data_IF_508815313032
#
_entry.id   IF_508815313032
#
_cell.length_a   1.000
_cell.length_b   1.000
_cell.length_c   1.000
_cell.angle_alpha   90.00
_cell.angle_beta   90.00
_cell.angle_gamma   90.00
#
_symmetry.space_group_name_H-M   'P 1'
#
loop_
_entity.id
_entity.type
_entity.pdbx_description
1 polymer ?
#
# COMPACT_ATOMS: atom_id res chain seq x y z
N UNK A 1 -6.69 -18.90 6.99
CA UNK A 1 -6.51 -17.82 5.70
C UNK A 1 -7.49 -16.96 4.61
N UNK A 2 -7.55 -15.80 4.40
CA UNK A 2 -8.21 -14.77 3.94
C UNK A 2 -7.92 -13.90 2.50
N UNK A 3 -8.42 -13.86 1.82
CA UNK A 3 -8.31 -13.62 0.37
C UNK A 3 -9.20 -12.95 -0.01
N UNK A 4 -9.04 -11.77 -0.64
CA UNK A 4 -10.26 -11.56 -2.23
C UNK A 4 -9.31 -10.11 -3.06
N UNK A 5 -10.85 -10.04 -3.74
CA UNK A 5 -10.87 -9.38 -4.84
C UNK A 5 -11.11 -8.37 -4.13
N UNK A 6 -10.96 -6.88 -5.02
CA UNK A 6 -12.02 -5.69 -4.94
C UNK A 6 -12.08 -5.15 -5.81
N UNK A 7 -12.68 -4.57 -7.09
CA UNK A 7 -12.84 -3.55 -8.61
C UNK A 7 -13.75 -2.46 -8.34
N UNK A 8 -13.39 -1.65 -7.78
CA UNK A 8 -14.25 -0.47 -8.37
C UNK A 8 -14.38 0.10 -9.49
N UNK A 9 -15.39 0.09 -10.61
CA UNK A 9 -15.39 0.84 -11.43
C UNK A 9 -15.59 2.32 -11.16
N UNK A 10 -14.73 3.70 -11.80
CA UNK A 10 -14.36 4.99 -11.61
C UNK A 10 -16.02 5.50 -12.04
N UNK A 11 -16.22 6.77 -11.63
CA UNK A 11 -17.70 7.58 -12.24
C UNK A 11 -17.30 7.61 -13.53
N UNK A 12 -18.49 7.26 -14.09
CA UNK A 12 -18.55 7.50 -15.61
C UNK A 12 -19.76 8.22 -15.82
N UNK A 13 -19.82 9.20 -15.54
CA UNK A 13 -20.81 10.43 -15.81
C UNK A 13 -19.90 11.34 -16.45
N UNK A 14 -20.77 12.43 -17.21
CA UNK A 14 -20.40 13.45 -17.43
C UNK A 14 -19.45 15.10 -16.82
N UNK A 15 -18.55 15.27 -16.26
CA UNK A 15 -17.67 15.87 -15.68
C UNK A 15 -18.74 17.50 -15.82
N UNK A 16 -19.29 17.52 -16.34
CA UNK A 16 -20.13 18.66 -15.92
C UNK A 16 -21.58 18.53 -15.11
N UNK A 17 -21.66 17.11 -15.01
CA UNK A 17 -22.60 16.78 -13.64
C UNK A 17 -21.88 16.39 -12.35
N UNK A 18 -20.92 16.07 -12.33
CA UNK A 18 -19.53 16.11 -11.42
C UNK A 18 -18.96 17.66 -10.13
N UNK A 19 -19.22 18.54 -11.34
CA UNK A 19 -18.85 19.93 -10.78
C UNK A 19 -19.82 20.92 -10.53
N UNK A 20 -19.41 21.53 -9.36
CA UNK A 20 -20.70 22.96 -8.89
C UNK A 20 -20.66 23.84 -10.25
N UNK A 21 -20.03 24.19 -10.45
CA UNK A 21 -20.05 25.37 -11.92
C UNK A 21 -19.03 24.46 -13.44
N UNK A 22 -19.84 24.08 -14.03
CA UNK A 22 -19.36 23.48 -15.38
C UNK A 22 -18.64 24.27 -16.19
N UNK A 23 -19.13 25.99 -16.33
CA UNK A 23 -17.78 27.10 -16.99
C UNK A 23 -16.75 26.95 -16.60
N UNK A 24 -16.31 26.65 -15.23
CA UNK A 24 -14.71 26.65 -14.62
C UNK A 24 -14.18 25.73 -15.68
N UNK A 25 -14.45 24.39 -16.25
CA UNK A 25 -13.74 23.39 -17.31
C UNK A 25 -13.29 23.89 -18.69
N UNK A 26 -13.25 24.93 -18.89
CA UNK A 26 -12.84 25.77 -19.56
C UNK A 26 -11.76 26.46 -20.08
N UNK A 27 -11.47 26.71 -18.43
CA UNK A 27 -9.98 27.12 -18.05
C UNK A 27 -9.30 25.83 -17.86
N UNK A 28 -9.27 24.88 -18.11
CA UNK A 28 -8.49 23.68 -17.87
C UNK A 28 -8.75 22.90 -19.02
N UNK A 29 -9.19 23.58 -20.13
CA UNK A 29 -8.80 23.01 -21.61
C UNK A 29 -10.13 22.13 -21.92
N UNK A 30 -11.11 22.12 -21.18
CA UNK A 30 -12.43 21.52 -21.50
C UNK A 30 -13.06 21.67 -21.71
N UNK A 31 -12.88 21.57 -22.98
CA UNK A 31 -14.45 22.07 -23.81
C UNK A 31 -15.50 21.86 -24.40
N UNK A 32 -15.59 20.71 -24.17
CA UNK A 32 -16.96 19.21 -24.11
C UNK A 32 -17.59 19.18 -22.94
N UNK A 33 -18.69 19.54 -22.53
CA UNK A 33 -19.60 19.29 -21.53
C UNK A 33 -19.97 17.90 -20.92
N UNK A 34 -19.40 17.00 -22.12
CA UNK A 34 -19.54 15.56 -21.83
C UNK A 34 -18.71 14.68 -22.22
N UNK A 35 -17.32 15.49 -21.74
CA UNK A 35 -16.01 14.52 -21.52
C UNK A 35 -16.58 13.92 -20.07
N UNK A 36 -16.19 12.43 -19.93
CA UNK A 36 -16.59 11.94 -18.75
C UNK A 36 -14.87 11.25 -18.41
N UNK A 37 -14.71 10.83 -16.80
CA UNK A 37 -13.50 10.21 -17.02
C UNK A 37 -12.74 8.90 -17.59
N UNK A 38 -14.19 8.65 -18.66
CA UNK A 38 -13.51 7.57 -19.40
C UNK A 38 -13.19 5.93 -18.67
N UNK A 39 -14.08 5.37 -17.68
CA UNK A 39 -13.02 4.44 -17.38
C UNK A 39 -12.40 5.23 -16.51
N UNK A 40 -11.81 6.40 -16.20
CA UNK A 40 -10.99 6.47 -14.91
C UNK A 40 -11.09 6.63 -13.78
N UNK A 41 -10.10 6.60 -12.75
CA UNK A 41 -10.11 6.20 -11.24
C UNK A 41 -10.69 4.82 -11.08
N UNK A 42 -10.64 3.96 -11.82
CA UNK A 42 -10.41 2.53 -11.15
C UNK A 42 -9.69 2.38 -10.73
N UNK A 43 -10.42 1.51 -9.42
CA UNK A 43 -9.24 0.73 -8.26
C UNK A 43 -9.29 -0.37 -8.31
N UNK A 44 -8.46 -1.16 -8.10
CA UNK A 44 -7.94 -2.58 -8.53
C UNK A 44 -7.21 -3.36 -7.07
N UNK A 45 -7.61 -3.81 -6.14
CA UNK A 45 -6.99 -4.45 -5.07
C UNK A 45 -7.66 -6.11 -4.86
N UNK A 46 -6.00 -6.46 -4.35
CA UNK A 46 -6.14 -8.07 -3.97
C UNK A 46 -5.16 -8.04 -2.89
N UNK A 47 -5.75 -9.03 -2.02
CA UNK A 47 -5.17 -8.99 -1.01
C UNK A 47 -4.96 -10.32 -0.76
N UNK A 48 -4.06 -10.94 0.09
CA UNK A 48 -4.34 -12.38 1.09
C UNK A 48 -3.45 -12.48 2.08
N UNK A 49 -3.86 -13.25 3.48
CA UNK A 49 -3.43 -13.37 4.18
C UNK A 49 -3.36 -14.51 4.83
N UNK A 50 -2.60 -15.36 5.46
CA UNK A 50 -2.54 -16.85 6.32
C UNK A 50 -1.91 -16.44 7.95
N UNK A 51 -2.66 -17.30 8.97
CA UNK A 51 -2.06 -17.08 10.27
C UNK A 51 -2.21 -18.02 10.47
N UNK A 52 -1.16 -18.68 11.11
CA UNK A 52 -0.96 -20.18 11.53
C UNK A 52 -0.17 -20.22 13.04
N UNK A 53 -0.79 -20.88 13.55
CA UNK A 53 -0.33 -20.63 15.37
C UNK A 53 0.04 -22.76 15.39
N UNK A 54 0.56 -22.88 16.02
CA UNK A 54 1.31 -23.65 16.32
C UNK A 54 2.26 -24.41 17.26
N UNK A 55 2.48 -24.90 18.34
CA UNK A 55 3.27 -25.18 19.83
C UNK A 55 4.01 -24.19 20.40
N UNK A 56 3.38 -22.82 20.54
CA UNK A 56 4.20 -21.50 20.72
C UNK A 56 4.75 -20.85 19.61
N UNK A 57 4.70 -21.28 18.65
CA UNK A 57 5.08 -20.51 17.25
C UNK A 57 4.08 -20.05 16.72
N UNK A 58 3.93 -18.61 15.74
CA UNK A 58 3.40 -18.42 15.37
C UNK A 58 3.76 -17.57 14.26
N UNK A 59 3.12 -17.45 12.90
CA UNK A 59 3.40 -16.75 11.67
C UNK A 59 2.33 -16.28 11.10
N UNK A 60 2.53 -14.96 10.51
CA UNK A 60 1.84 -14.37 9.95
C UNK A 60 2.41 -13.92 8.34
N UNK A 61 1.69 -14.18 7.83
CA UNK A 61 1.74 -13.55 6.43
C UNK A 61 0.71 -12.94 5.29
N UNK A 62 0.92 -11.69 4.77
CA UNK A 62 -0.03 -11.13 4.23
C UNK A 62 1.02 -10.19 3.13
N UNK A 63 -0.19 -10.18 2.11
CA UNK A 63 0.20 -9.71 1.03
C UNK A 63 -0.69 -9.21 0.42
N UNK A 64 -0.51 -7.36 -0.38
CA UNK A 64 -1.83 -6.71 -0.52
C UNK A 64 -1.25 -5.99 -1.87
N UNK A 65 -1.82 -5.79 -3.21
CA UNK A 65 -1.58 -5.13 -4.20
C UNK A 65 -2.51 -4.08 -4.44
N UNK A 66 -2.73 -3.11 -4.85
CA UNK A 66 -3.67 -2.11 -5.45
C UNK A 66 -2.88 -1.27 -6.80
N UNK A 67 -3.86 -0.70 -7.59
CA UNK A 67 -3.92 0.00 -8.34
C UNK A 67 -5.05 0.51 -8.66
N UNK A 68 -5.03 2.15 -8.13
CA UNK A 68 -5.31 3.28 -8.71
C UNK A 68 -5.15 4.06 -9.61
N UNK A 69 -6.13 4.84 -10.52
CA UNK A 69 -5.87 5.11 -11.05
C UNK A 69 -5.96 6.74 -10.44
N UNK A 70 -4.97 8.20 -10.73
CA UNK A 70 -4.85 8.82 -10.37
C UNK A 70 -5.60 10.27 -11.29
N UNK A 71 -6.95 11.09 -11.34
CA UNK A 71 -6.52 12.27 -12.11
C UNK A 71 -6.12 13.24 -11.47
N UNK A 72 -4.98 13.85 -12.18
CA UNK A 72 -4.10 14.68 -11.91
C UNK A 72 -4.96 16.09 -13.05
N UNK A 73 -4.94 17.05 -12.56
CA UNK A 73 -5.46 18.27 -12.64
C UNK A 73 -5.62 18.41 -14.46
N UNK A 74 -4.51 18.13 -14.82
CA UNK A 74 -4.15 18.20 -16.84
C UNK A 74 -4.78 17.12 -17.15
N UNK A 75 -5.23 17.37 -18.60
CA UNK A 75 -5.60 15.96 -19.47
C UNK A 75 -4.30 15.01 -19.66
N UNK A 76 -4.38 13.83 -19.62
CA UNK A 76 -4.00 12.96 -20.00
C UNK A 76 -4.21 12.45 -21.53
N UNK A 77 -3.05 11.93 -22.33
CA UNK A 77 -2.70 12.07 -23.36
C UNK A 77 -3.13 10.70 -24.09
N UNK A 78 -3.20 9.82 -23.18
CA UNK A 78 -3.01 7.99 -23.24
C UNK A 78 -5.06 7.72 -22.22
N UNK A 79 -4.16 6.77 -21.41
CA UNK A 79 -5.08 5.75 -20.48
C UNK A 79 -4.86 6.62 -19.30
N UNK A 80 -4.28 7.85 -18.54
CA UNK A 80 -4.44 8.26 -17.50
C UNK A 80 -3.24 7.83 -16.41
N UNK A 81 -3.15 8.54 -15.49
CA UNK A 81 -1.74 8.04 -14.81
C UNK A 81 -2.45 7.42 -13.61
N UNK A 82 -1.13 6.28 -12.66
CA UNK A 82 -1.61 5.28 -12.14
C UNK A 82 -0.80 5.07 -11.19
N UNK A 83 -1.20 4.74 -9.95
CA UNK A 83 -0.43 4.20 -8.83
C UNK A 83 -0.12 2.74 -8.68
N UNK A 84 0.49 2.09 -8.72
CA UNK A 84 0.43 0.49 -8.13
C UNK A 84 1.62 0.86 -6.78
N UNK A 85 0.61 0.04 -6.35
CA UNK A 85 1.19 -0.19 -4.56
C UNK A 85 1.36 -1.45 -4.30
N UNK A 86 2.46 -2.24 -3.81
CA UNK A 86 2.41 -3.83 -3.16
C UNK A 86 2.97 -3.51 -1.91
N UNK A 87 2.93 -4.24 -0.97
CA UNK A 87 3.07 -4.70 -0.10
C UNK A 87 3.00 -6.32 0.41
N UNK A 88 4.31 -7.04 1.17
CA UNK A 88 4.71 -8.32 1.60
C UNK A 88 4.45 -7.95 3.09
N UNK A 89 3.95 -8.34 3.79
CA UNK A 89 4.43 -8.73 5.30
C UNK A 89 4.64 -9.96 5.65
N UNK A 90 6.01 -10.73 6.44
CA UNK A 90 5.60 -12.10 6.92
C UNK A 90 6.67 -11.54 8.49
N UNK A 91 6.23 -12.36 9.17
CA UNK A 91 6.72 -12.48 10.64
C UNK A 91 5.97 -13.83 11.28
N UNK A 92 7.37 -14.46 12.13
CA UNK A 92 7.19 -15.24 12.17
C UNK A 92 7.87 -15.48 13.65
N UNK A 93 7.29 -15.86 15.00
CA UNK A 93 7.19 -15.73 16.13
C UNK A 93 7.06 -16.98 16.95
N UNK A 94 7.45 -16.61 18.02
CA UNK A 94 7.71 -17.86 19.42
C UNK A 94 7.49 -17.37 20.63
N UNK A 95 6.50 -17.43 21.55
CA UNK A 95 5.65 -16.89 22.47
C UNK A 95 5.07 -18.12 23.32
N UNK A 96 6.13 -18.12 24.38
CA UNK A 96 5.79 -18.95 25.53
C UNK A 96 5.64 -18.54 26.94
N UNK A 97 4.82 -19.17 27.72
CA UNK A 97 4.77 -18.86 29.31
C UNK A 97 5.92 -20.09 29.85
N UNK A 98 6.73 -18.97 29.92
CA UNK A 98 7.89 -19.86 30.89
C UNK A 98 7.59 -20.44 32.48
N UNK A 99 6.99 -19.75 33.35
CA UNK A 99 6.30 -19.39 34.00
C UNK A 99 4.82 -18.84 34.62
N UNK A 100 4.46 -19.16 35.81
CA UNK A 100 2.81 -18.65 36.03
C UNK A 100 3.38 -17.39 35.46
N UNK A 101 3.91 -16.20 36.36
CA UNK A 101 4.36 -15.25 35.87
C UNK A 101 5.34 -14.59 34.93
N UNK A 102 5.46 -15.16 34.26
CA UNK A 102 6.92 -14.99 33.08
C UNK A 102 6.02 -15.05 31.82
N UNK A 103 6.21 -15.04 30.39
CA UNK A 103 5.57 -14.90 29.11
C UNK A 103 6.77 -14.40 28.37
N UNK A 104 7.56 -15.04 27.41
CA UNK A 104 8.52 -14.37 26.91
C UNK A 104 7.74 -14.19 25.19
N UNK A 105 8.02 -13.50 24.64
CA UNK A 105 7.85 -13.40 22.79
C UNK A 105 8.79 -12.67 22.10
N UNK A 106 9.02 -13.42 21.05
CA UNK A 106 10.23 -13.43 20.55
C UNK A 106 9.85 -13.57 18.64
N UNK A 107 9.84 -12.38 17.91
CA UNK A 107 9.72 -12.25 16.45
C UNK A 107 10.61 -11.58 15.74
N UNK A 108 10.66 -12.14 14.48
CA UNK A 108 11.24 -11.63 13.52
C UNK A 108 10.43 -11.51 12.33
N UNK A 109 10.44 -10.09 11.51
CA UNK A 109 9.44 -9.64 10.29
C UNK A 109 10.58 -9.59 9.11
N UNK A 110 9.94 -9.74 7.99
CA UNK A 110 10.26 -8.87 6.73
C UNK A 110 9.20 -8.61 6.24
N UNK A 111 9.12 -6.95 5.76
CA UNK A 111 8.48 -6.41 4.99
C UNK A 111 8.89 -5.77 3.77
N UNK A 112 8.55 -6.07 2.93
CA UNK A 112 8.47 -5.77 1.33
C UNK A 112 7.70 -4.53 1.04
N UNK A 113 7.75 -3.27 0.75
CA UNK A 113 6.94 -2.01 0.29
C UNK A 113 7.44 -2.03 -1.19
N UNK A 114 6.70 -1.82 -2.07
CA UNK A 114 6.90 -1.18 -3.44
C UNK A 114 5.62 -0.57 -4.21
N UNK A 115 6.30 0.74 -4.39
CA UNK A 115 5.27 1.55 -5.10
C UNK A 115 5.77 2.05 -6.68
N UNK A 116 5.02 2.45 -7.64
CA UNK A 116 5.13 2.62 -9.04
C UNK A 116 3.76 3.77 -9.44
N UNK A 117 4.54 4.89 -10.04
CA UNK A 117 3.34 5.58 -10.31
C UNK A 117 3.85 5.75 -11.95
N UNK A 118 2.78 5.74 -12.80
CA UNK A 118 3.00 6.07 -13.81
C UNK A 118 2.44 7.33 -14.26
N UNK A 119 2.72 8.27 -14.63
CA UNK A 119 2.23 9.79 -14.90
C UNK A 119 2.08 9.80 -16.93
N UNK A 120 0.65 9.90 -16.69
CA UNK A 120 0.86 10.51 -18.52
C UNK A 120 0.55 12.12 -18.28
N UNK A 121 1.13 12.48 -19.27
CA UNK A 121 0.67 14.26 -19.07
C UNK A 121 1.19 14.71 -20.35
N UNK A 122 0.09 15.36 -20.95
CA UNK A 122 0.06 16.39 -21.94
C UNK A 122 0.80 15.41 -23.17
N UNK A 123 1.90 14.86 -23.50
CA UNK A 123 2.74 14.76 -24.65
C UNK A 123 3.98 13.20 -24.40
N UNK A 124 3.94 12.44 -25.11
CA UNK A 124 5.36 11.61 -24.91
C UNK A 124 6.58 11.79 -24.10
N UNK A 125 6.69 13.66 -24.20
CA UNK A 125 8.29 13.97 -23.60
C UNK A 125 7.57 14.17 -22.14
N UNK A 126 6.60 14.86 -21.34
CA UNK A 126 6.29 15.14 -20.36
C UNK A 126 6.05 14.04 -19.42
N UNK A 127 5.52 12.84 -19.93
CA UNK A 127 4.89 11.32 -19.35
C UNK A 127 5.74 10.62 -18.69
N UNK A 128 6.46 9.76 -17.46
CA UNK A 128 7.29 9.41 -17.18
C UNK A 128 6.52 8.37 -15.73
N UNK A 129 7.52 7.68 -15.69
CA UNK A 129 7.29 6.83 -13.95
C UNK A 129 8.05 7.31 -12.83
N UNK A 130 7.72 7.15 -11.72
CA UNK A 130 8.88 6.80 -10.95
C UNK A 130 8.22 5.56 -9.82
N UNK A 131 9.67 4.88 -9.09
CA UNK A 131 9.57 3.64 -8.15
C UNK A 131 9.71 4.37 -6.97
N UNK A 132 9.19 3.46 -5.96
CA UNK A 132 9.85 3.63 -4.71
C UNK A 132 9.75 1.55 -4.28
N UNK A 133 11.06 1.07 -3.56
CA UNK A 133 10.94 0.08 -3.02
C UNK A 133 11.99 -0.01 -1.94
N UNK A 134 11.10 -0.48 -0.72
CA UNK A 134 11.90 -0.98 1.01
C UNK A 134 11.68 -2.80 0.78
N UNK A 135 12.94 -2.62 1.36
CA UNK A 135 13.13 -4.14 2.22
C UNK A 135 13.24 -3.60 3.28
N UNK A 136 12.56 -4.40 4.48
CA UNK A 136 12.54 -4.10 5.77
C UNK A 136 12.95 -5.31 6.38
N UNK A 137 14.07 -6.00 7.59
CA UNK A 137 14.01 -6.68 8.24
C UNK A 137 13.51 -5.95 9.96
N UNK A 138 12.58 -6.59 10.86
CA UNK A 138 12.83 -6.54 12.11
C UNK A 138 13.07 -7.80 12.89
N UNK A 139 13.18 -7.63 14.10
CA UNK A 139 13.49 -8.28 15.49
C UNK A 139 12.83 -7.97 16.64
N UNK A 140 11.84 -8.41 17.07
CA UNK A 140 11.24 -7.71 18.30
C UNK A 140 11.74 -8.90 19.45
N UNK A 141 11.77 -8.34 20.48
CA UNK A 141 12.12 -9.46 22.11
C UNK A 141 10.50 -8.87 22.61
N UNK A 142 9.70 -9.44 23.65
CA UNK A 142 8.98 -8.91 24.58
C UNK A 142 8.96 -9.88 26.02
N UNK A 143 8.93 -9.63 27.22
CA UNK A 143 8.80 -10.46 28.06
C UNK A 143 7.97 -9.78 29.01
N UNK A 144 6.83 -10.34 29.22
CA UNK A 144 5.64 -10.14 30.39
C UNK A 144 5.65 -10.70 31.53
N UNK A 145 5.91 -9.82 32.46
CA UNK A 145 6.20 -10.00 33.88
C UNK A 145 4.87 -9.49 34.60
N UNK A 146 4.44 -10.85 35.18
CA UNK A 146 2.92 -10.98 35.81
C UNK A 146 2.80 -11.46 37.49
N UNK A 147 3.62 -10.45 38.76
CA UNK A 147 3.80 -10.54 39.70
C UNK A 147 2.28 -11.18 40.68
N UNK A 148 1.15 -10.62 40.23
CA UNK A 148 0.09 -10.83 40.25
C UNK A 148 -1.12 -10.68 39.07
N UNK A 149 -2.55 -11.39 39.40
CA UNK A 149 -3.36 -11.72 38.59
C UNK A 149 -4.22 -10.03 37.95
N UNK A 150 -3.63 -9.42 38.56
CA UNK A 150 -4.14 -7.94 38.22
C UNK A 150 -2.84 -6.89 37.59
N UNK A 151 -1.60 -7.08 37.89
CA UNK A 151 -0.80 -6.52 37.50
C UNK A 151 0.09 -7.13 36.61
N UNK A 152 0.71 -6.22 35.38
CA UNK A 152 1.52 -6.70 33.77
C UNK A 152 2.33 -5.38 33.80
N UNK A 153 4.02 -6.43 34.08
CA UNK A 153 4.56 -5.44 33.67
C UNK A 153 6.19 -5.85 32.49
N UNK A 154 6.02 -5.02 31.46
CA UNK A 154 6.07 -5.69 30.01
C UNK A 154 7.85 -4.72 29.87
N UNK A 155 8.47 -5.12 29.17
CA UNK A 155 9.94 -5.00 28.70
C UNK A 155 10.29 -5.85 27.18
N UNK A 156 10.67 -4.90 26.80
CA UNK A 156 11.43 -5.25 25.29
C UNK A 156 12.46 -4.08 24.60
N UNK A 157 12.86 -5.14 23.14
CA UNK A 157 13.86 -4.66 22.54
C UNK A 157 13.03 -4.85 21.28
N UNK A 158 13.77 -3.58 20.17
CA UNK A 158 12.75 -3.78 19.01
C UNK A 158 14.50 -3.10 18.22
N UNK A 159 14.50 -4.31 16.98
CA UNK A 159 15.57 -3.60 16.24
C UNK A 159 15.19 -3.55 14.91
N UNK A 160 15.14 -3.07 13.94
CA UNK A 160 14.74 -2.66 12.80
C UNK A 160 16.17 -2.34 11.88
N UNK A 161 16.11 -2.98 10.64
CA UNK A 161 17.27 -2.69 9.07
C UNK A 161 16.15 -2.60 8.35
N UNK A 162 16.68 -1.44 7.32
CA UNK A 162 16.42 -1.01 6.01
C UNK A 162 17.27 -1.88 4.98
N UNK A 163 17.21 -2.96 3.89
CA UNK A 163 18.31 -3.20 3.20
C UNK A 163 18.15 -2.90 1.74
N UNK A 164 17.64 -2.61 1.12
CA UNK A 164 17.14 -2.28 -0.32
C UNK A 164 16.16 -1.04 -0.01
N UNK A 165 16.48 -0.03 -0.30
CA UNK A 165 15.92 1.20 -0.56
C UNK A 165 16.21 1.83 -2.13
N UNK A 166 14.88 1.93 -3.23
CA UNK A 166 15.76 2.59 -4.27
C UNK A 166 14.48 3.55 -4.45
N UNK A 167 14.80 4.64 -4.73
CA UNK A 167 13.75 5.84 -5.04
C UNK A 167 14.36 5.96 -6.27
N UNK A 168 13.40 6.17 -7.35
CA UNK A 168 13.76 6.64 -8.66
C UNK A 168 12.76 7.89 -8.92
N UNK A 169 13.24 9.25 -9.13
CA UNK A 169 12.98 9.98 -9.41
C UNK A 169 12.21 10.08 -10.86
N UNK A 170 11.15 11.08 -10.91
CA UNK A 170 10.60 10.58 -12.35
C UNK A 170 11.48 10.61 -13.94
N UNK A 171 11.83 9.51 -13.74
CA UNK A 171 12.26 9.23 -15.55
C UNK A 171 11.45 8.92 -16.91
N UNK A 172 11.64 9.79 -17.94
CA UNK A 172 10.79 10.10 -19.40
C UNK A 172 10.65 8.54 -19.72
N UNK A 173 9.25 8.19 -20.23
CA UNK A 173 9.08 7.11 -21.02
C UNK A 173 10.09 6.88 -22.02
N UNK A 174 11.19 5.74 -22.09
CA UNK A 174 12.02 5.56 -23.43
C UNK A 174 11.11 4.88 -24.12
N UNK A 175 11.03 5.39 -25.40
CA UNK A 175 10.50 4.96 -26.32
C UNK A 175 11.44 4.07 -27.31
#
# INVERSE_FOLDING_TARGET
MNAGYYNCEGPNEPLSQMVSNPKSLGAYGITSHNSSTQKRLENNAKYASCAIDYNNFYTHLSYNQSINEIYLLVPSFSKGSSYLRRMTKGVIGYKNQITDFLTIDAHIGYHSFSMQMDLDHFSNSVSGYSMGQAEIYETEFVSYFKPCNTFEINTGCHFQQNVNTVFSDLQPFIN
#
